data_IF_966630429438
#
_entry.id   IF_966630429438
#
_cell.length_a   1.000
_cell.length_b   1.000
_cell.length_c   1.000
_cell.angle_alpha   90.00
_cell.angle_beta   90.00
_cell.angle_gamma   90.00
#
_symmetry.space_group_name_H-M   'P 1'
#
loop_
_entity.id
_entity.type
_entity.pdbx_description
1 polymer ?
#
# COMPACT_ATOMS: atom_id res chain seq x y z
N UNK A 1 1.44 9.36 -11.26
CA UNK A 1 0.89 10.51 -11.31
C UNK A 1 1.33 11.42 -10.32
N UNK A 2 1.57 12.58 -10.39
CA UNK A 2 1.85 13.47 -9.36
C UNK A 2 0.65 13.85 -9.02
N UNK A 3 0.39 14.56 -7.83
CA UNK A 3 -0.89 14.97 -7.09
C UNK A 3 -2.07 14.19 -7.54
N UNK A 4 -1.78 12.93 -7.50
CA UNK A 4 -3.83 11.97 -7.70
C UNK A 4 -4.61 12.53 -6.42
N UNK A 5 -3.83 12.48 -5.48
CA UNK A 5 -5.33 12.90 -4.65
C UNK A 5 -4.67 14.30 -3.77
N UNK A 6 -5.67 14.39 -3.36
CA UNK A 6 -5.96 16.29 -2.19
C UNK A 6 -4.68 16.19 -1.61
N UNK A 7 -4.20 17.19 -1.06
CA UNK A 7 -3.26 17.24 -0.34
C UNK A 7 -3.88 17.33 1.27
N UNK A 8 -5.07 17.90 1.52
CA UNK A 8 -5.81 17.02 2.75
C UNK A 8 -5.89 15.78 2.86
N UNK A 9 -6.21 15.12 1.90
CA UNK A 9 -6.34 13.59 1.95
C UNK A 9 -5.20 12.50 2.05
N UNK A 10 -3.89 13.30 1.66
CA UNK A 10 -3.04 12.55 1.59
C UNK A 10 -1.71 12.79 2.83
N UNK A 11 -2.52 14.11 4.01
CA UNK A 11 -2.51 14.27 5.65
C UNK A 11 -3.56 13.10 6.51
N UNK A 12 -4.36 13.24 6.22
CA UNK A 12 -5.73 12.79 6.66
C UNK A 12 -4.73 10.72 6.60
N UNK A 13 -4.87 10.46 5.47
CA UNK A 13 -4.32 8.84 5.29
C UNK A 13 -2.68 8.82 6.07
N UNK A 14 -2.06 10.41 6.21
CA UNK A 14 -0.52 10.20 6.44
C UNK A 14 -1.01 9.69 8.43
N UNK A 15 -1.94 10.02 9.08
CA UNK A 15 -2.11 9.60 10.48
C UNK A 15 -2.39 8.07 10.82
N UNK A 16 -3.26 7.88 10.26
CA UNK A 16 -3.39 6.37 10.20
C UNK A 16 -2.47 5.30 9.88
N UNK A 17 -1.98 6.04 8.36
CA UNK A 17 -0.09 5.33 8.34
C UNK A 17 0.67 5.17 9.15
N UNK A 18 1.13 6.44 9.84
CA UNK A 18 2.11 6.79 10.81
C UNK A 18 1.77 6.16 12.28
N UNK A 19 0.21 6.13 12.79
CA UNK A 19 -0.34 5.23 13.62
C UNK A 19 -0.11 3.72 13.55
N UNK A 20 -0.39 3.28 12.43
CA UNK A 20 -0.25 1.96 11.78
C UNK A 20 1.35 1.57 12.25
N UNK A 21 2.19 2.11 12.15
CA UNK A 21 3.91 1.88 11.65
C UNK A 21 4.31 1.82 13.14
N UNK A 22 3.74 2.94 14.09
CA UNK A 22 4.24 3.31 15.46
C UNK A 22 3.77 1.93 16.41
N UNK A 23 3.12 0.59 15.64
CA UNK A 23 2.01 -0.12 16.85
C UNK A 23 1.40 0.86 17.61
N UNK A 24 0.61 1.74 17.25
CA UNK A 24 -0.47 2.34 17.85
C UNK A 24 -1.88 1.74 17.92
N UNK A 25 -2.08 1.08 16.90
CA UNK A 25 -3.71 0.24 16.25
C UNK A 25 -3.12 -0.95 17.03
N UNK A 26 -4.27 -1.42 17.76
CA UNK A 26 -4.85 -2.98 18.04
C UNK A 26 -4.85 -3.43 16.94
N UNK A 27 -4.27 -4.71 16.23
CA UNK A 27 -4.20 -4.83 15.21
C UNK A 27 -3.85 -7.01 15.36
N UNK A 28 -4.40 -7.87 15.50
CA UNK A 28 -3.50 -8.76 16.17
C UNK A 28 -2.62 -9.58 14.61
N UNK A 29 -2.91 -9.32 13.81
CA UNK A 29 -2.59 -10.07 12.70
C UNK A 29 -1.03 -9.04 12.33
N UNK A 30 -0.74 -7.90 12.55
CA UNK A 30 0.28 -6.67 12.62
C UNK A 30 1.12 -6.87 13.69
N UNK A 31 1.08 -7.32 15.04
CA UNK A 31 1.72 -7.31 15.86
C UNK A 31 3.11 -7.97 15.81
N UNK A 32 3.48 -8.97 15.09
CA UNK A 32 4.72 -9.46 14.60
C UNK A 32 5.74 -9.22 13.67
N UNK A 33 4.75 -8.44 12.84
CA UNK A 33 5.52 -7.36 11.71
C UNK A 33 6.20 -6.24 12.23
N UNK A 34 5.44 -5.64 13.31
CA UNK A 34 6.02 -4.40 13.67
C UNK A 34 7.40 -4.57 14.71
N UNK A 35 8.19 -3.75 14.41
CA UNK A 35 9.81 -3.48 14.72
C UNK A 35 11.04 -2.63 13.59
N UNK A 36 11.74 -2.23 14.45
CA UNK A 36 12.51 -1.37 14.35
C UNK A 36 13.59 -1.29 13.65
N UNK A 37 14.11 -2.88 12.84
CA UNK A 37 14.88 -3.19 11.70
C UNK A 37 14.11 -3.82 10.76
N UNK A 38 12.66 -3.95 10.93
CA UNK A 38 11.62 -4.94 9.77
C UNK A 38 11.09 -3.81 8.48
N UNK A 39 10.98 -4.28 7.15
CA UNK A 39 10.30 -3.64 6.40
C UNK A 39 8.78 -3.78 6.97
N UNK A 40 8.29 -3.76 7.06
CA UNK A 40 6.00 -3.34 7.54
C UNK A 40 5.62 -3.76 6.51
N UNK A 41 4.71 -4.76 6.34
CA UNK A 41 3.96 -5.44 5.47
C UNK A 41 2.92 -5.78 5.66
N UNK A 42 2.18 -4.40 6.19
CA UNK A 42 0.65 -4.36 6.57
C UNK A 42 -0.54 -4.84 6.11
N UNK A 43 -0.95 -5.82 5.84
CA UNK A 43 -2.23 -6.32 4.79
C UNK A 43 -3.33 -5.97 5.64
N UNK A 44 -4.28 -5.34 4.18
CA UNK A 44 -5.49 -4.76 4.38
C UNK A 44 -5.61 -3.70 5.48
N UNK A 45 -4.98 -2.55 5.33
CA UNK A 45 -4.93 -1.41 6.22
C UNK A 45 -6.47 -0.55 5.83
N UNK A 46 -7.09 -0.84 4.81
CA UNK A 46 -8.58 -0.59 4.79
C UNK A 46 -9.21 -1.05 5.93
N UNK A 47 -9.44 -2.20 6.37
CA UNK A 47 -10.10 -2.87 7.38
C UNK A 47 -9.90 -2.91 8.97
N UNK A 48 -8.84 -2.28 8.98
CA UNK A 48 -8.18 -1.68 9.88
C UNK A 48 -7.84 -0.79 10.55
N UNK A 49 -7.66 0.50 9.56
CA UNK A 49 -7.30 1.63 10.48
C UNK A 49 -8.82 2.60 10.53
N UNK A 50 -9.00 2.99 11.42
CA UNK A 50 -10.45 3.77 11.22
C UNK A 50 -10.32 4.58 10.05
N UNK A 51 -11.68 4.62 9.56
CA UNK A 51 -11.90 5.67 8.28
C UNK A 51 -11.59 5.37 7.36
N UNK A 52 -10.92 4.33 6.56
CA UNK A 52 -10.64 3.99 5.54
C UNK A 52 -11.40 2.80 4.83
N UNK A 53 -12.34 2.48 5.52
CA UNK A 53 -12.99 1.44 4.64
C UNK A 53 -14.14 2.11 4.08
N UNK A 54 -13.89 1.88 2.80
CA UNK A 54 -14.68 3.01 1.76
C UNK A 54 -14.29 4.48 1.81
N UNK A 55 -13.36 4.95 2.25
CA UNK A 55 -12.33 5.92 1.65
C UNK A 55 -12.65 6.28 0.66
N UNK A 56 -12.60 7.65 0.31
CA UNK A 56 -12.71 8.42 -1.44
C UNK A 56 -11.32 7.39 -1.69
N UNK A 57 -10.21 7.58 -1.15
CA UNK A 57 -9.02 7.37 -1.86
C UNK A 57 -8.67 6.00 -2.33
N UNK A 58 -9.69 5.47 -1.79
CA UNK A 58 -9.64 3.77 -2.48
C UNK A 58 -10.52 3.77 -4.06
N UNK A 59 -11.38 4.38 -4.08
CA UNK A 59 -12.64 4.64 -5.05
C UNK A 59 -11.76 5.07 -5.85
N UNK A 60 -10.78 6.33 -6.06
CA UNK A 60 -10.04 7.39 -7.11
C UNK A 60 -8.93 6.01 -7.49
N UNK A 61 -8.48 5.26 -6.86
CA UNK A 61 -7.73 4.21 -6.99
C UNK A 61 -7.59 3.24 -8.28
N UNK A 62 -9.37 2.68 -7.32
CA UNK A 62 -10.40 1.50 -8.38
C UNK A 62 -10.46 1.90 -9.55
N UNK A 63 -10.91 3.46 -9.69
CA UNK A 63 -11.69 4.10 -10.88
C UNK A 63 -10.17 4.39 -11.75
N UNK A 64 -8.73 4.97 -11.44
CA UNK A 64 -7.73 4.93 -12.39
C UNK A 64 -7.43 3.41 -12.92
N UNK A 65 -7.57 2.21 -11.76
CA UNK A 65 -7.12 0.81 -12.35
C UNK A 65 -8.20 0.84 -13.60
N UNK A 66 -9.75 1.24 -13.15
CA UNK A 66 -10.62 0.56 -14.20
C UNK A 66 -10.46 1.55 -15.85
N UNK A 67 -10.21 2.69 -15.59
CA UNK A 67 -10.16 2.98 -16.80
C UNK A 67 -8.88 2.45 -18.00
N UNK A 68 -7.84 1.63 -17.18
CA UNK A 68 -6.52 1.53 -17.60
C UNK A 68 -6.80 -0.36 -18.14
N UNK A 69 -8.06 -0.70 -17.10
CA UNK A 69 -7.82 -2.73 -17.34
C UNK A 69 -9.38 -2.68 -17.97
N UNK A 70 -10.16 -2.09 -18.00
CA UNK A 70 -11.44 -2.03 -17.49
C UNK A 70 -12.22 -2.12 -16.78
N UNK A 71 -13.86 -1.93 -17.08
CA UNK A 71 -14.68 -1.38 -15.98
C UNK A 71 -15.09 -2.52 -15.24
N UNK A 72 -14.82 -3.81 -15.41
CA UNK A 72 -15.27 -4.84 -14.78
C UNK A 72 -13.77 -5.23 -14.17
N UNK A 73 -12.75 -4.59 -13.46
CA UNK A 73 -11.53 -4.93 -12.77
C UNK A 73 -12.17 -4.86 -11.50
N UNK A 74 -12.06 -5.47 -10.32
CA UNK A 74 -12.48 -6.03 -9.05
C UNK A 74 -10.98 -4.98 -8.39
N UNK A 75 -11.30 -4.67 -6.96
CA UNK A 75 -10.59 -4.54 -5.72
C UNK A 75 -9.90 -5.87 -5.38
N UNK A 76 -9.13 -6.67 -5.17
CA UNK A 76 -8.54 -7.55 -4.25
C UNK A 76 -8.24 -7.16 -3.05
N UNK A 77 -6.85 -6.25 -2.55
CA UNK A 77 -6.66 -6.22 -1.49
C UNK A 77 -5.56 -4.73 -1.55
N UNK A 78 -5.24 -4.12 -0.18
CA UNK A 78 -4.90 -3.20 -0.45
C UNK A 78 -3.61 -3.33 0.72
N UNK A 79 -1.80 -3.15 0.63
CA UNK A 79 -0.72 -3.25 1.84
C UNK A 79 -0.22 -1.90 1.84
N UNK A 80 0.08 -1.88 3.30
CA UNK A 80 0.95 -0.33 3.83
C UNK A 80 2.00 -1.32 3.72
N UNK A 81 2.70 -0.61 3.23
CA UNK A 81 4.58 -0.78 3.77
C UNK A 81 5.45 0.53 3.93
N UNK A 82 6.21 0.17 4.95
CA UNK A 82 6.90 0.91 5.95
C UNK A 82 8.45 0.63 5.67
N UNK A 83 9.85 1.69 5.48
CA UNK A 83 10.83 1.43 5.16
C UNK A 83 10.95 2.12 6.40
N UNK A 84 11.78 1.91 7.25
CA UNK A 84 12.30 2.94 8.50
C UNK A 84 13.20 3.76 8.08
N UNK A 85 13.75 4.44 8.21
CA UNK A 85 15.07 5.26 7.93
C UNK A 85 16.56 4.89 8.09
N UNK A 86 17.61 4.48 7.11
CA UNK A 86 18.59 3.64 7.19
C UNK A 86 18.70 2.22 7.19
N UNK A 87 17.32 1.92 6.89
CA UNK A 87 17.17 0.23 6.53
C UNK A 87 18.05 -0.17 4.98
N UNK A 88 18.54 -1.11 5.35
CA UNK A 88 19.57 -1.51 4.03
C UNK A 88 19.01 -2.34 2.96
N UNK A 89 17.73 -2.95 3.86
CA UNK A 89 17.02 -4.15 3.15
C UNK A 89 16.61 -3.45 1.59
N UNK A 90 16.91 -4.64 0.57
CA UNK A 90 16.25 -4.04 -1.12
C UNK A 90 15.57 -4.79 -1.12
N UNK A 91 14.42 -4.16 -1.98
CA UNK A 91 13.55 -5.20 -2.35
C UNK A 91 13.77 -5.46 -4.00
N UNK A 92 13.94 -7.01 -3.81
CA UNK A 92 14.68 -7.78 -5.26
C UNK A 92 13.74 -7.46 -6.33
N UNK A 93 14.01 -7.70 -7.57
CA UNK A 93 13.53 -8.06 -8.90
C UNK A 93 12.29 -8.34 -8.66
N UNK A 94 10.97 -8.67 -9.04
CA UNK A 94 10.29 -9.68 -9.46
C UNK A 94 8.64 -8.79 -10.06
N UNK A 95 7.93 -9.72 -10.58
CA UNK A 95 7.06 -8.99 -11.03
C UNK A 95 5.69 -10.21 -10.37
N UNK A 96 4.78 -9.14 -9.87
CA UNK A 96 3.34 -9.49 -9.15
C UNK A 96 2.74 -10.86 -9.30
N UNK A 97 2.39 -10.54 -10.54
CA UNK A 97 2.00 -12.06 -11.27
C UNK A 97 2.31 -13.12 -11.04
N UNK A 98 3.65 -13.24 -10.79
CA UNK A 98 4.83 -14.08 -10.64
C UNK A 98 4.54 -15.11 -8.94
N UNK A 99 3.96 -14.34 -7.88
CA UNK A 99 3.74 -14.36 -6.66
C UNK A 99 2.53 -15.92 -6.77
N UNK A 100 2.29 -16.48 -8.08
CA UNK A 100 1.25 -17.54 -7.99
C UNK A 100 1.95 -18.77 -8.12
N UNK A 101 1.01 -19.87 -8.18
CA UNK A 101 1.78 -20.69 -8.92
C UNK A 101 1.98 -20.85 -10.41
N UNK A 102 2.68 -21.52 -11.13
CA UNK A 102 2.85 -21.66 -12.26
C UNK A 102 1.96 -22.26 -13.19
N UNK A 103 1.71 -20.75 -13.77
CA UNK A 103 0.58 -20.91 -15.39
C UNK A 103 -0.89 -20.81 -14.66
N UNK A 104 -0.65 -20.06 -12.97
CA UNK A 104 -1.86 -19.15 -12.43
C UNK A 104 -1.52 -17.75 -12.54
N UNK A 105 -0.46 -17.76 -13.33
CA UNK A 105 -0.09 -15.87 -13.14
C UNK A 105 -1.47 -14.81 -13.86
N UNK A 106 -2.14 -13.92 -13.20
CA UNK A 106 -2.98 -13.20 -12.90
C UNK A 106 -2.07 -12.39 -14.06
N UNK A 107 -2.55 -12.75 -15.30
CA UNK A 107 -2.00 -11.37 -16.30
C UNK A 107 -2.91 -9.89 -16.87
N UNK A 108 -3.96 -10.05 -15.99
CA UNK A 108 -4.81 -8.60 -16.22
C UNK A 108 -5.11 -8.36 -14.58
N UNK A 109 -4.20 -8.02 -14.03
CA UNK A 109 -4.12 -7.34 -12.77
C UNK A 109 -2.95 -6.00 -12.87
N UNK A 110 -2.92 -4.97 -12.09
CA UNK A 110 -2.26 -3.62 -11.88
C UNK A 110 -1.80 -3.98 -10.04
N UNK A 111 -1.16 -2.52 -9.87
CA UNK A 111 -0.96 -2.30 -8.80
C UNK A 111 -0.97 -1.05 -8.69
N UNK A 112 -1.35 -0.38 -7.67
CA UNK A 112 -1.48 1.57 -7.48
C UNK A 112 -0.85 1.40 -6.23
N UNK A 113 0.71 2.11 -6.81
CA UNK A 113 1.06 2.62 -5.51
C UNK A 113 1.02 3.95 -5.29
N UNK A 114 0.86 4.48 -4.25
CA UNK A 114 0.52 5.24 -3.34
C UNK A 114 1.23 5.81 -2.56
N UNK A 115 2.71 7.20 -2.83
CA UNK A 115 3.30 7.78 -1.70
C UNK A 115 2.70 7.81 -0.52
N UNK A 116 2.57 7.91 0.91
CA UNK A 116 2.32 8.83 1.97
C UNK A 116 3.30 9.76 2.26
N UNK A 117 4.54 9.14 1.88
CA UNK A 117 6.05 9.78 2.32
C UNK A 117 6.17 11.02 1.34
N UNK A 118 7.45 11.40 0.70
CA UNK A 118 8.28 11.42 -0.24
C UNK A 118 8.92 10.37 -0.45
N UNK A 119 9.16 10.48 -1.53
CA UNK A 119 9.93 9.02 -2.36
C UNK A 119 10.78 9.31 -2.96
N UNK A 120 11.95 10.08 -2.98
CA UNK A 120 13.32 9.83 -3.37
C UNK A 120 14.49 8.75 -3.72
N UNK A 121 15.37 8.84 -4.48
CA UNK A 121 16.17 7.96 -5.05
C UNK A 121 16.50 7.22 -3.84
N UNK A 122 17.23 8.06 -2.51
CA UNK A 122 17.62 8.12 -1.37
C UNK A 122 16.92 7.41 -0.76
N UNK A 123 15.40 7.54 -0.64
CA UNK A 123 15.03 6.89 0.01
C UNK A 123 14.48 5.47 -0.86
N UNK A 124 14.72 5.02 -1.89
CA UNK A 124 14.41 3.71 -2.37
C UNK A 124 13.11 3.88 -3.32
N UNK A 125 13.45 5.14 -4.23
CA UNK A 125 12.27 5.19 -5.44
C UNK A 125 12.64 4.52 -6.35
#
# INVERSE_FOLDING_TARGET
>A
VRGFIPADMLNELRQGYDAATRGELDVDVWKEKIGPERILQLGMPNKYIPGWEGHEYLQLIIAAGRQLLGEDLDYKYDQLIYKPAGNPVELLWHQDAGYGWPGKANSRALTCWLALSEATQAMGS
#
